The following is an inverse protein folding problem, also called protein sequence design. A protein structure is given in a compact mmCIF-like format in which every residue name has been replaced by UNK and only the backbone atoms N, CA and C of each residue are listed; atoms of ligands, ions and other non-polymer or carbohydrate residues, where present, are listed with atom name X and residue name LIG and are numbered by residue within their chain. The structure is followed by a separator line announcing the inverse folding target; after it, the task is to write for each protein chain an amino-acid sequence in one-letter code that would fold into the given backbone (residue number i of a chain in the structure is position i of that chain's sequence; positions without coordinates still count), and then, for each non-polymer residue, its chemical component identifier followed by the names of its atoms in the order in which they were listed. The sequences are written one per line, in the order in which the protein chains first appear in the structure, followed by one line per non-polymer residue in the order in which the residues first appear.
data_IF_957087846254
#
_entry.id   IF_957087846254
#
_cell.length_a   1.000
_cell.length_b   1.000
_cell.length_c   1.000
_cell.angle_alpha   90.00
_cell.angle_beta   90.00
_cell.angle_gamma   90.00
#
_symmetry.space_group_name_H-M   'P 1'
#
loop_
_entity.id
_entity.type
_entity.pdbx_description
1 polymer ?
#
# COMPACT_ATOMS: atom_id res chain seq x y z
N UNK A 1 -45.43 -26.88 6.78
CA UNK A 1 -44.63 -26.55 7.52
C UNK A 1 -43.57 -26.59 6.55
N UNK A 2 -42.77 -25.38 6.33
CA UNK A 2 -42.25 -25.66 4.96
C UNK A 2 -40.22 -25.51 5.99
N UNK A 3 -39.89 -26.16 5.00
CA UNK A 3 -38.50 -26.74 5.66
C UNK A 3 -37.80 -25.58 4.48
N UNK A 4 -37.09 -24.95 5.09
CA UNK A 4 -36.43 -23.64 4.43
C UNK A 4 -34.94 -24.51 3.96
N UNK A 5 -34.64 -24.59 2.46
CA UNK A 5 -33.55 -24.91 2.16
C UNK A 5 -32.90 -23.76 1.52
N UNK A 6 -31.69 -23.04 3.18
CA UNK A 6 -30.93 -22.31 2.58
C UNK A 6 -29.46 -22.57 2.32
N UNK A 7 -28.84 -22.60 1.40
CA UNK A 7 -27.71 -22.86 0.78
C UNK A 7 -26.57 -23.00 1.52
N UNK A 8 -25.66 -23.84 2.28
CA UNK A 8 -24.89 -23.81 2.77
C UNK A 8 -23.45 -23.36 2.15
N UNK A 9 -22.83 -21.91 1.94
CA UNK A 9 -22.27 -21.55 1.32
C UNK A 9 -20.53 -22.35 1.62
N UNK A 10 -20.21 -22.99 0.80
CA UNK A 10 -19.20 -23.79 1.31
C UNK A 10 -17.32 -22.98 0.43
N UNK A 11 -16.95 -21.92 1.79
CA UNK A 11 -16.20 -21.35 1.29
C UNK A 11 -14.55 -22.34 1.52
N UNK A 12 -14.44 -22.53 0.40
CA UNK A 12 -13.03 -23.53 0.25
C UNK A 12 -11.69 -22.77 0.88
N UNK A 13 -11.88 -23.27 2.01
CA UNK A 13 -10.52 -22.68 2.63
C UNK A 13 -9.69 -23.22 1.79
N UNK A 14 -8.73 -22.62 1.23
CA UNK A 14 -7.56 -22.99 0.64
C UNK A 14 -6.68 -23.58 1.39
N UNK A 15 -5.66 -24.62 1.41
CA UNK A 15 -4.41 -25.00 2.61
C UNK A 15 -3.29 -24.49 2.60
N UNK A 16 -3.25 -23.82 3.91
CA UNK A 16 -2.55 -22.53 4.41
C UNK A 16 -1.06 -22.71 3.34
N UNK A 17 -0.39 -24.48 3.42
CA UNK A 17 0.58 -24.13 2.54
C UNK A 17 0.61 -23.85 0.91
N UNK A 18 -0.64 -23.67 0.33
CA UNK A 18 -0.78 -23.60 -0.86
C UNK A 18 -0.91 -21.89 -1.01
N UNK A 19 -1.74 -21.30 -0.03
CA UNK A 19 -1.57 -19.72 0.07
C UNK A 19 -0.07 -19.59 0.06
N UNK A 20 0.99 -20.23 0.97
CA UNK A 20 2.10 -19.64 0.90
C UNK A 20 3.01 -19.50 -0.07
N UNK A 21 2.82 -20.99 -0.48
CA UNK A 21 3.62 -20.97 -1.67
C UNK A 21 2.67 -20.29 -3.17
N UNK A 22 1.63 -19.85 -3.16
CA UNK A 22 1.36 -18.75 -4.01
C UNK A 22 2.10 -17.32 -4.13
N UNK A 23 1.64 -16.79 -2.47
CA UNK A 23 2.65 -15.92 -2.32
C UNK A 23 3.69 -15.46 -2.96
N UNK A 24 4.72 -16.33 -2.41
CA UNK A 24 6.19 -16.84 -2.89
C UNK A 24 6.82 -16.47 -4.59
N UNK A 25 5.09 -17.14 -5.37
CA UNK A 25 5.15 -17.18 -6.84
C UNK A 25 5.10 -15.64 -7.25
N UNK A 26 4.18 -14.86 -6.61
CA UNK A 26 3.60 -13.74 -6.89
C UNK A 26 4.84 -12.49 -6.76
N UNK A 27 5.76 -12.86 -5.73
CA UNK A 27 6.96 -12.15 -5.79
C UNK A 27 7.71 -12.26 -6.51
N UNK A 28 8.26 -13.21 -7.14
CA UNK A 28 8.98 -13.48 -8.21
C UNK A 28 8.51 -12.88 -9.70
N UNK A 29 6.96 -12.58 -9.75
CA UNK A 29 6.32 -12.30 -11.19
C UNK A 29 6.70 -10.56 -11.21
N UNK A 30 6.45 -10.53 -10.21
CA UNK A 30 6.52 -8.86 -10.25
C UNK A 30 7.56 -8.08 -10.76
N UNK A 31 9.09 -8.62 -10.41
CA UNK A 31 10.35 -8.25 -10.52
C UNK A 31 10.31 -8.27 -11.74
N UNK A 32 9.73 -9.37 -12.89
CA UNK A 32 10.03 -9.44 -14.15
C UNK A 32 9.31 -8.93 -14.97
N UNK A 33 8.24 -7.91 -14.56
CA UNK A 33 7.31 -7.44 -15.88
C UNK A 33 7.69 -5.78 -16.08
N UNK A 34 9.17 -5.38 -15.49
CA UNK A 34 9.63 -3.69 -15.28
C UNK A 34 10.28 -3.78 -16.52
N UNK A 35 10.04 -5.09 -17.56
CA UNK A 35 11.62 -4.96 -18.73
C UNK A 35 10.46 -4.79 -20.25
N UNK A 36 9.48 -4.81 -20.20
CA UNK A 36 8.82 -5.11 -21.59
C UNK A 36 8.60 -3.54 -22.41
N UNK A 37 8.70 -2.97 -22.69
CA UNK A 37 8.55 -1.79 -23.54
C UNK A 37 9.09 -1.15 -24.58
N UNK A 38 8.83 -2.09 -25.47
CA UNK A 38 9.08 -1.42 -26.91
C UNK A 38 7.81 -1.19 -27.89
N UNK A 39 7.54 -0.56 -28.15
CA UNK A 39 6.57 0.11 -29.65
C UNK A 39 7.32 0.07 -30.42
N UNK A 40 6.93 0.34 -31.84
CA UNK A 40 7.48 0.41 -32.83
C UNK A 40 7.68 1.43 -33.59
N UNK A 41 8.63 2.26 -34.00
CA UNK A 41 8.51 3.51 -34.55
C UNK A 41 7.70 3.33 -36.49
N UNK A 42 7.38 4.21 -36.26
CA UNK A 42 6.43 5.08 -37.56
C UNK A 42 7.79 6.10 -38.76
N UNK A 43 7.74 5.24 -40.24
CA UNK A 43 8.76 6.46 -40.70
C UNK A 43 8.54 7.80 -40.83
N UNK A 44 9.65 8.53 -40.37
CA UNK A 44 8.97 10.01 -40.36
C UNK A 44 9.11 10.60 -41.51
N UNK A 45 8.15 11.10 -42.13
CA UNK A 45 7.53 12.12 -43.55
C UNK A 45 8.44 13.39 -43.13
N UNK A 46 9.52 14.18 -43.56
CA UNK A 46 10.49 15.31 -43.32
C UNK A 46 9.21 16.26 -43.33
N UNK A 47 9.36 16.47 -42.12
CA UNK A 47 8.38 17.95 -41.14
C UNK A 47 9.29 19.57 -41.09
N UNK A 48 11.17 19.34 -41.77
CA UNK A 48 12.03 19.84 -41.70
C UNK A 48 11.71 21.29 -42.30
N UNK A 49 10.90 21.81 -43.19
CA UNK A 49 10.70 23.27 -43.61
C UNK A 49 9.89 24.41 -42.99
N UNK A 50 9.59 23.55 -41.86
CA UNK A 50 8.95 25.26 -40.67
C UNK A 50 9.81 25.06 -39.50
N UNK A 51 10.61 23.95 -39.24
CA UNK A 51 11.37 24.20 -37.77
C UNK A 51 12.80 24.84 -38.27
N UNK A 52 13.22 25.74 -39.63
CA UNK A 52 14.08 26.27 -40.15
C UNK A 52 14.25 27.91 -39.37
N UNK A 53 12.75 28.36 -38.93
CA UNK A 53 12.70 29.60 -38.63
C UNK A 53 13.15 29.10 -36.55
N UNK A 54 13.87 30.28 -36.69
CA UNK A 54 14.37 30.10 -35.43
C UNK A 54 13.56 30.26 -34.30
N UNK A 55 12.41 31.36 -34.53
CA UNK A 55 11.43 31.90 -33.68
C UNK A 55 10.73 30.54 -33.35
N UNK A 56 10.38 29.82 -34.35
CA UNK A 56 9.65 28.27 -34.25
C UNK A 56 10.23 27.36 -33.46
N UNK A 57 11.47 27.03 -33.50
CA UNK A 57 12.27 25.84 -32.85
C UNK A 57 12.34 26.66 -31.39
N UNK A 58 12.56 28.01 -31.08
CA UNK A 58 12.54 28.70 -29.93
C UNK A 58 11.33 28.63 -29.08
N UNK A 59 10.39 28.77 -29.94
CA UNK A 59 8.80 28.72 -29.23
C UNK A 59 8.68 27.04 -28.54
N UNK A 60 8.93 26.12 -29.40
CA UNK A 60 8.98 24.48 -29.50
C UNK A 60 10.02 24.22 -28.05
N UNK A 61 10.86 24.64 -28.32
CA UNK A 61 12.01 24.60 -27.37
C UNK A 61 11.45 24.98 -25.97
N UNK A 62 11.23 26.40 -25.65
CA UNK A 62 10.82 27.03 -24.71
C UNK A 62 9.10 25.99 -23.94
N UNK A 63 8.31 25.85 -25.14
CA UNK A 63 6.95 25.39 -24.81
C UNK A 63 7.50 23.62 -23.63
N UNK A 64 8.67 22.91 -24.74
CA UNK A 64 9.07 21.92 -23.98
C UNK A 64 9.66 21.97 -22.90
N UNK A 65 10.09 23.14 -22.62
CA UNK A 65 10.63 23.85 -21.09
C UNK A 65 9.72 23.54 -20.16
N UNK A 66 8.89 24.58 -20.51
CA UNK A 66 8.04 24.78 -19.90
C UNK A 66 7.08 23.64 -19.09
N UNK A 67 6.87 22.77 -20.27
CA UNK A 67 5.96 21.69 -19.76
C UNK A 67 6.56 20.69 -18.57
N UNK A 68 7.79 20.24 -18.76
CA UNK A 68 8.63 19.32 -18.28
C UNK A 68 8.91 20.62 -16.90
N UNK A 69 9.29 21.90 -16.93
CA UNK A 69 9.07 22.30 -15.16
C UNK A 69 8.07 22.40 -14.92
N UNK A 70 6.71 22.45 -15.44
CA UNK A 70 5.21 22.66 -14.99
C UNK A 70 4.89 21.34 -14.18
N UNK A 71 5.47 20.15 -14.77
CA UNK A 71 5.41 18.77 -14.76
C UNK A 71 6.19 18.41 -13.22
N UNK A 72 6.85 18.86 -13.23
CA UNK A 72 8.10 18.72 -12.05
C UNK A 72 7.31 19.52 -10.83
N UNK A 73 7.12 19.90 -10.84
CA UNK A 73 6.08 21.45 -10.31
C UNK A 73 4.77 20.45 -9.82
N UNK A 74 4.00 20.11 -10.65
CA UNK A 74 3.36 19.31 -10.19
C UNK A 74 3.20 17.99 -9.35
N UNK A 75 4.24 17.52 -9.54
CA UNK A 75 5.16 16.19 -9.11
C UNK A 75 5.30 16.45 -7.69
N UNK A 76 6.46 17.17 -7.45
CA UNK A 76 6.56 17.85 -6.18
C UNK A 76 5.47 18.03 -5.07
N UNK A 77 4.15 18.69 -5.72
CA UNK A 77 3.31 19.38 -5.27
C UNK A 77 2.76 17.74 -4.59
N UNK A 78 2.41 16.94 -5.43
CA UNK A 78 1.97 15.70 -5.16
C UNK A 78 2.45 14.71 -4.10
N UNK A 79 3.66 14.83 -4.38
CA UNK A 79 4.94 14.22 -3.20
C UNK A 79 4.38 14.28 -1.75
N UNK A 80 3.53 15.45 -1.12
CA UNK A 80 3.69 15.13 0.18
C UNK A 80 2.17 14.42 -0.11
N UNK A 81 1.51 14.54 -0.81
CA UNK A 81 0.13 13.72 -0.67
C UNK A 81 -0.09 12.81 -0.94
N UNK A 82 1.26 11.70 -1.64
CA UNK A 82 1.42 10.23 -1.14
C UNK A 82 2.40 10.02 0.02
N UNK A 83 1.64 9.88 1.06
CA UNK A 83 2.55 9.59 2.50
C UNK A 83 3.03 8.14 2.25
N UNK A 84 4.84 7.97 2.19
CA UNK A 84 4.68 7.19 2.19
C UNK A 84 4.83 6.01 3.71
N UNK A 85 4.12 5.03 3.28
CA UNK A 85 3.86 4.32 4.30
C UNK A 85 4.89 3.61 5.45
N UNK A 86 6.37 3.55 4.70
CA UNK A 86 7.63 3.31 5.41
C UNK A 86 7.36 4.73 6.64
N UNK A 87 7.64 5.86 5.98
CA UNK A 87 7.84 6.64 6.72
C UNK A 87 6.91 6.91 7.93
N UNK A 88 5.66 6.66 7.32
CA UNK A 88 4.22 6.71 8.23
C UNK A 88 4.66 5.23 9.71
N UNK A 89 5.20 4.15 9.71
CA UNK A 89 5.57 3.21 10.10
C UNK A 89 6.73 3.53 11.05
N UNK A 90 7.51 4.17 10.40
CA UNK A 90 8.77 4.78 11.46
C UNK A 90 8.88 5.64 12.31
N UNK A 91 7.61 6.40 11.96
CA UNK A 91 7.20 7.77 12.47
C UNK A 91 6.06 6.90 13.84
N UNK A 92 5.22 6.08 13.86
CA UNK A 92 4.75 5.22 15.01
C UNK A 92 5.87 4.70 15.46
N UNK A 93 6.55 4.17 15.17
CA UNK A 93 7.68 3.28 16.18
C UNK A 93 8.41 4.09 16.77
N UNK A 94 8.87 5.72 16.55
CA UNK A 94 9.66 6.30 16.90
C UNK A 94 8.63 6.99 17.97
N UNK A 95 6.98 6.73 17.99
CA UNK A 95 6.32 7.38 18.94
C UNK A 95 5.97 6.65 20.25
N UNK A 96 6.33 5.35 19.98
CA UNK A 96 5.98 3.92 21.11
C UNK A 96 7.09 3.37 21.22
N UNK A 97 8.52 4.32 21.19
CA UNK A 97 9.71 4.19 21.94
C UNK A 97 9.64 4.91 23.34
N UNK A 98 10.32 4.17 24.20
CA UNK A 98 10.25 4.77 25.47
C UNK A 98 12.11 3.81 25.90
N UNK A 99 12.75 5.33 26.40
CA UNK A 99 14.30 4.53 26.84
C UNK A 99 15.21 3.78 26.02
N UNK A 100 14.71 3.51 24.70
CA UNK A 100 15.14 2.81 23.52
C UNK A 100 15.10 1.64 23.34
N UNK A 101 13.98 1.57 24.26
CA UNK A 101 12.93 0.48 23.85
C UNK A 101 11.65 0.74 22.89
N UNK A 102 11.46 0.08 21.80
CA UNK A 102 10.42 0.02 20.72
C UNK A 102 9.90 -1.27 21.00
N UNK A 103 7.98 -0.68 20.94
CA UNK A 103 6.95 -1.83 21.00
C UNK A 103 7.23 -2.95 19.24
N UNK A 104 7.86 -1.75 18.21
CA UNK A 104 7.20 -2.42 17.04
C UNK A 104 8.60 -1.66 16.50
N UNK A 105 8.86 -2.35 15.32
CA UNK A 105 10.00 -2.21 14.10
C UNK A 105 9.17 -1.42 13.00
N UNK A 106 9.14 -0.21 12.71
CA UNK A 106 8.93 0.19 11.72
C UNK A 106 9.33 0.20 10.23
N UNK A 107 9.91 -0.29 9.76
CA UNK A 107 10.65 -0.89 8.70
C UNK A 107 10.16 -2.82 8.62
N UNK A 108 9.79 -3.20 10.10
CA UNK A 108 9.31 -4.31 9.00
C UNK A 108 8.02 -4.34 9.49
N UNK A 109 7.32 -3.34 10.20
CA UNK A 109 5.85 -2.63 10.01
C UNK A 109 4.84 -2.85 8.51
N UNK A 110 6.09 -1.92 8.44
CA UNK A 110 6.05 -1.26 6.67
C UNK A 110 6.04 -2.31 5.63
N UNK A 111 6.98 -3.30 6.18
CA UNK A 111 7.08 -4.24 4.98
C UNK A 111 5.54 -5.43 4.92
N UNK A 112 5.74 -5.59 6.67
CA UNK A 112 4.20 -6.59 6.69
C UNK A 112 3.12 -6.23 6.58
N UNK A 113 2.92 -4.70 6.01
CA UNK A 113 1.54 -4.02 5.65
C UNK A 113 1.22 -4.01 3.90
N UNK A 114 2.69 -3.73 3.40
CA UNK A 114 2.57 -4.25 1.86
C UNK A 114 2.52 -5.44 1.55
N UNK A 115 2.52 -6.88 2.23
CA UNK A 115 2.89 -7.80 1.89
C UNK A 115 1.36 -8.19 2.94
N UNK A 116 0.55 -7.53 2.89
CA UNK A 116 -0.83 -8.07 3.67
C UNK A 116 -1.70 -8.29 2.33
N UNK A 117 -1.73 -9.69 2.59
CA UNK A 117 -2.51 -10.37 1.38
C UNK A 117 -4.12 -9.22 1.33
N UNK A 118 -4.48 -9.35 0.17
CA UNK A 118 -6.01 -8.75 -0.51
C UNK A 118 -7.22 -9.65 -0.39
N UNK A 119 -6.46 -10.53 1.41
CA UNK A 119 -7.49 -11.57 1.53
C UNK A 119 -8.58 -11.35 2.60
N UNK A 120 -8.34 -9.93 3.05
CA UNK A 120 -9.49 -9.18 3.71
C UNK A 120 -10.79 -8.74 3.03
N UNK A 121 -11.89 -9.45 3.33
CA UNK A 121 -13.18 -8.58 2.39
C UNK A 121 -13.03 -7.36 2.29
N UNK A 122 -14.18 -6.81 1.04
CA UNK A 122 -13.59 -5.47 1.30
C UNK A 122 -14.37 -4.89 1.93
N UNK A 123 -14.21 -4.51 2.69
CA UNK A 123 -14.54 -3.26 3.92
C UNK A 123 -14.65 -4.03 5.59
N UNK A 124 -13.47 -5.05 5.61
CA UNK A 124 -13.17 -5.66 6.89
C UNK A 124 -12.57 -4.28 8.36
N UNK A 125 -12.92 -4.63 9.37
CA UNK A 125 -12.98 -3.91 10.31
C UNK A 125 -11.70 -3.80 10.99
N UNK A 126 -10.97 -3.02 11.77
CA UNK A 126 -9.33 -3.34 12.33
C UNK A 126 -9.77 -4.67 13.23
N UNK A 127 -10.72 -4.72 13.64
CA UNK A 127 -11.00 -5.68 14.97
C UNK A 127 -11.53 -7.02 14.61
N UNK A 128 -12.30 -6.59 12.91
CA UNK A 128 -11.82 -8.13 11.94
C UNK A 128 -10.55 -8.28 11.64
N UNK A 129 -9.71 -7.42 11.02
CA UNK A 129 -8.10 -7.45 11.02
C UNK A 129 -7.54 -8.13 11.92
N UNK A 130 -7.52 -7.58 13.35
CA UNK A 130 -6.75 -8.78 14.32
C UNK A 130 -7.34 -9.68 14.33
N UNK A 131 -8.54 -10.31 14.44
CA UNK A 131 -9.58 -10.99 14.83
C UNK A 131 -8.62 -12.56 13.62
N UNK A 132 -8.60 -11.87 12.35
CA UNK A 132 -8.18 -12.53 11.14
C UNK A 132 -6.89 -13.65 11.35
N UNK A 133 -5.76 -12.22 11.93
CA UNK A 133 -4.26 -12.62 11.98
C UNK A 133 -4.21 -13.83 13.21
N UNK A 134 -5.35 -13.73 13.86
CA UNK A 134 -5.32 -14.13 15.45
C UNK A 134 -6.17 -15.78 15.11
N UNK A 135 -7.18 -15.93 14.29
CA UNK A 135 -7.48 -16.92 13.94
C UNK A 135 -6.79 -18.09 12.70
N UNK A 136 -5.78 -17.29 11.81
CA UNK A 136 -4.86 -18.11 10.91
C UNK A 136 -3.93 -18.20 11.66
N UNK A 137 -3.57 -17.81 12.50
CA UNK A 137 -2.14 -18.29 13.23
C UNK A 137 -1.29 -17.35 12.47
N UNK A 138 -1.80 -15.78 12.08
CA UNK A 138 -0.68 -15.37 11.20
C UNK A 138 0.54 -14.60 11.85
N UNK A 139 0.36 -14.45 13.29
CA UNK A 139 0.95 -13.56 14.20
C UNK A 139 2.40 -13.78 14.15
N UNK A 140 3.10 -14.79 13.79
CA UNK A 140 4.76 -14.81 13.82
C UNK A 140 5.07 -14.11 12.45
N UNK A 141 4.25 -14.36 11.74
CA UNK A 141 4.11 -13.90 9.79
C UNK A 141 4.04 -12.17 9.83
N UNK A 142 3.21 -11.50 11.13
CA UNK A 142 2.93 -10.47 11.52
C UNK A 142 3.10 -10.10 12.54
N UNK A 143 4.19 -9.86 13.52
CA UNK A 143 4.15 -9.96 15.06
C UNK A 143 4.12 -8.14 14.90
N UNK A 144 4.84 -7.19 13.82
CA UNK A 144 5.10 -5.67 14.46
C UNK A 144 3.16 -5.63 14.15
N UNK A 145 2.59 -5.61 12.65
CA UNK A 145 0.99 -5.78 12.94
C UNK A 145 -0.04 -5.92 14.09
N UNK A 146 0.76 -6.84 14.52
CA UNK A 146 -0.45 -7.59 15.63
C UNK A 146 -0.50 -7.06 16.72
N UNK A 147 1.11 -6.43 17.24
CA UNK A 147 1.01 -5.64 18.55
C UNK A 147 0.53 -4.35 18.03
N UNK A 148 0.87 -3.59 16.64
CA UNK A 148 -0.02 -1.98 16.56
C UNK A 148 -1.01 -2.34 16.24
N UNK A 149 -1.67 -3.36 15.83
CA UNK A 149 -3.55 -3.54 16.42
C UNK A 149 -4.02 -3.70 17.88
N UNK A 150 -3.41 -4.21 18.43
CA UNK A 150 -3.57 -4.26 19.82
C UNK A 150 -3.43 -3.02 20.69
N UNK A 151 -2.16 -2.27 20.29
CA UNK A 151 -1.91 -1.15 20.91
C UNK A 151 -3.31 -0.23 20.51
N UNK A 152 -3.87 0.30 19.60
CA UNK A 152 -4.91 0.93 18.76
C UNK A 152 -6.08 0.47 19.81
N UNK A 153 -6.34 -0.51 19.69
CA UNK A 153 -7.49 -0.91 20.21
C UNK A 153 -7.17 -0.92 22.31
N UNK A 154 -6.44 -0.57 22.73
CA UNK A 154 -6.23 -0.49 23.98
C UNK A 154 -6.06 0.84 23.99
N UNK A 155 -5.88 1.76 23.36
CA UNK A 155 -5.90 3.06 23.34
C UNK A 155 -7.31 3.27 23.63
N UNK A 156 -8.00 2.80 22.34
CA UNK A 156 -9.52 3.65 22.54
C UNK A 156 -10.34 3.31 23.48
N UNK A 157 -10.05 1.95 23.85
CA UNK A 157 -10.27 1.46 25.39
C UNK A 157 -10.73 2.03 26.67
N UNK A 158 -9.12 2.60 26.66
CA UNK A 158 -8.92 3.47 27.73
C UNK A 158 -9.23 4.99 27.49
N UNK A 159 -9.37 6.06 26.20
CA UNK A 159 -10.30 6.98 25.91
C UNK A 159 -11.32 7.01 26.40
N UNK A 160 -12.17 6.01 25.91
CA UNK A 160 -13.72 6.17 25.88
C UNK A 160 -14.00 4.95 27.60
N UNK A 161 -12.92 4.88 28.48
CA UNK A 161 -13.12 4.18 29.20
C UNK A 161 -12.58 5.41 30.79
N UNK A 162 -12.15 6.43 30.08
CA UNK A 162 -11.73 7.66 30.67
C UNK A 162 -12.91 8.42 31.29
N UNK A 163 -13.58 8.56 29.49
CA UNK A 163 -14.99 9.34 30.43
C UNK A 163 -16.17 8.91 30.94
N UNK A 164 -15.81 7.73 30.77
CA UNK A 164 -16.99 7.11 31.45
C UNK A 164 -16.85 7.36 32.96
N UNK A 165 -16.09 7.29 33.75
CA UNK A 165 -15.39 7.35 34.79
C UNK A 165 -15.51 8.70 35.40
N UNK A 166 -15.92 9.89 34.31
CA UNK A 166 -15.90 11.23 35.09
C UNK A 166 -17.66 11.69 35.19
N UNK A 167 -18.11 10.77 34.78
CA UNK A 167 -19.92 10.44 34.75
C UNK A 167 -20.04 10.28 36.16
#
# INVERSE_FOLDING_TARGET
MQLDTSPKHNVSLQPIESLVLQLLRQQLRNIKQQFVYKAHDEPVTYASKGLEDEEVLNAVVDAAKSSIDERFVCLSEMKDKFIDLTTQCETLSADLTKNSDTDIDGEKLALELKNLPQLHPPNMTLLGLLSFIHTQHLKEVYPNLWTALCIAFTLQVTAASVERSFS
#
